data_IF_819749188986
#
_entry.id   IF_819749188986
#
_cell.length_a   1.000
_cell.length_b   1.000
_cell.length_c   1.000
_cell.angle_alpha   90.00
_cell.angle_beta   90.00
_cell.angle_gamma   90.00
#
_symmetry.space_group_name_H-M   'P 1'
#
loop_
_entity.id
_entity.type
_entity.pdbx_description
1 polymer ?
#
# COMPACT_ATOMS: atom_id res chain seq x y z
N UNK A 1 1.89 -17.80 9.44
CA UNK A 1 1.00 -16.58 8.29
C UNK A 1 0.30 -17.79 8.05
N UNK A 2 -1.18 -18.04 7.97
CA UNK A 2 -1.62 -18.87 7.47
C UNK A 2 -1.81 -18.45 5.84
N UNK A 3 -1.56 -19.19 5.04
CA UNK A 3 -2.02 -19.24 3.52
C UNK A 3 -2.85 -19.69 3.10
N UNK A 4 -4.21 -18.90 2.81
CA UNK A 4 -5.72 -19.35 2.82
C UNK A 4 -6.10 -19.40 1.60
N UNK A 5 -5.71 -18.38 0.67
CA UNK A 5 -6.31 -17.98 -0.65
C UNK A 5 -5.75 -17.89 -1.92
N UNK A 6 -3.69 -18.43 -1.76
CA UNK A 6 -3.46 -17.61 -2.82
C UNK A 6 -2.85 -18.85 -3.72
N UNK A 7 -2.69 -20.03 -3.38
CA UNK A 7 -2.84 -21.31 -4.32
C UNK A 7 -2.61 -21.36 -5.73
N UNK A 8 -3.31 -20.31 -6.18
CA UNK A 8 -3.44 -20.26 -7.49
C UNK A 8 -3.42 -18.60 -8.13
N UNK A 9 -2.78 -17.87 -7.35
CA UNK A 9 -2.23 -16.57 -7.67
C UNK A 9 -1.06 -16.50 -9.25
N UNK A 10 -1.67 -16.25 -10.32
CA UNK A 10 -0.77 -16.34 -11.41
C UNK A 10 0.46 -14.63 -10.98
N UNK A 11 1.60 -15.19 -11.58
CA UNK A 11 2.33 -14.16 -11.66
C UNK A 11 1.92 -12.97 -12.13
N UNK A 12 2.31 -11.47 -11.86
CA UNK A 12 1.86 -10.63 -12.34
C UNK A 12 2.53 -9.44 -12.96
N UNK A 13 2.68 -9.20 -13.84
CA UNK A 13 3.82 -8.21 -14.57
C UNK A 13 3.46 -6.76 -14.41
N UNK A 14 2.14 -6.52 -14.50
CA UNK A 14 1.46 -4.94 -14.76
C UNK A 14 0.39 -4.75 -13.48
N UNK A 15 0.07 -4.91 -12.43
CA UNK A 15 -0.38 -4.29 -11.34
C UNK A 15 -1.29 -3.25 -11.65
N UNK A 16 -2.58 -3.02 -12.02
CA UNK A 16 -3.32 -1.42 -12.08
C UNK A 16 -4.45 -1.71 -11.34
N UNK A 17 -4.55 0.10 -10.90
CA UNK A 17 -5.83 0.41 -9.80
C UNK A 17 -7.19 -0.58 -10.75
N UNK A 18 -7.87 -0.67 -9.73
CA UNK A 18 -9.05 -1.21 -10.02
C UNK A 18 -8.68 -3.26 -9.90
N UNK A 19 -7.74 -3.06 -10.12
CA UNK A 19 -6.99 -4.67 -10.08
C UNK A 19 -7.38 -5.54 -8.38
N UNK A 20 -7.31 -6.79 -7.95
CA UNK A 20 -6.22 -7.57 -7.14
C UNK A 20 -5.08 -7.73 -7.23
N UNK A 21 -4.09 -7.30 -6.09
CA UNK A 21 -3.08 -7.76 -6.08
C UNK A 21 -3.18 -8.22 -4.41
N UNK A 22 -2.09 -9.10 -4.01
CA UNK A 22 -1.38 -9.67 -2.94
C UNK A 22 -1.39 -8.28 -2.02
N UNK A 23 -1.63 -8.57 -0.74
CA UNK A 23 -1.52 -7.78 0.22
C UNK A 23 -1.39 -8.36 1.69
N UNK A 24 -0.05 -8.00 2.03
CA UNK A 24 0.46 -8.38 3.50
C UNK A 24 -0.78 -7.30 4.31
N UNK A 25 -1.52 -8.21 5.16
CA UNK A 25 -2.33 -7.66 6.29
C UNK A 25 -2.08 -8.47 7.62
N UNK A 26 -2.47 -7.41 8.44
CA UNK A 26 -2.90 -7.71 10.24
C UNK A 26 -4.14 -7.10 10.43
N UNK A 27 -4.71 -9.07 11.16
CA UNK A 27 -5.94 -8.52 11.37
C UNK A 27 -6.01 -7.42 12.64
N UNK A 28 -6.41 -6.07 13.32
CA UNK A 28 -6.07 -5.79 14.47
C UNK A 28 -6.85 -5.89 15.60
N UNK A 29 -7.95 -7.82 15.42
CA UNK A 29 -8.30 -8.15 16.82
C UNK A 29 -7.65 -9.10 16.97
N UNK A 30 -6.97 -9.97 15.94
CA UNK A 30 -6.75 -11.60 16.43
C UNK A 30 -4.90 -11.39 16.52
N UNK A 31 -4.42 -10.36 16.01
CA UNK A 31 -3.13 -9.88 15.42
C UNK A 31 -2.48 -10.99 14.21
N UNK A 32 -3.64 -11.93 14.28
CA UNK A 32 -3.41 -12.78 12.33
C UNK A 32 -2.72 -12.16 11.09
N UNK A 33 -1.28 -12.49 10.94
CA UNK A 33 -0.69 -11.82 9.74
C UNK A 33 -1.39 -12.58 7.99
N UNK A 34 -2.03 -12.04 7.55
CA UNK A 34 -2.02 -13.34 6.04
C UNK A 34 -1.58 -12.10 5.02
N UNK A 35 -1.71 -13.24 3.94
CA UNK A 35 -1.45 -12.88 2.22
C UNK A 35 -2.52 -12.97 1.55
N UNK A 36 -3.58 -11.78 1.47
CA UNK A 36 -4.83 -11.85 0.73
C UNK A 36 -4.88 -11.08 -0.54
N UNK A 37 -5.40 -11.69 -1.59
CA UNK A 37 -5.68 -10.60 -3.00
C UNK A 37 -6.86 -9.39 -2.17
N UNK A 38 -6.28 -8.49 -2.79
CA UNK A 38 -7.23 -7.02 -1.84
C UNK A 38 -7.46 -6.54 -3.43
N UNK A 39 -8.75 -5.53 -3.68
CA UNK A 39 -8.78 -4.97 -5.32
C UNK A 39 -8.32 -2.92 -4.65
N UNK A 40 -7.16 -3.12 -5.69
CA UNK A 40 -6.32 -1.54 -5.24
C UNK A 40 -7.28 -0.08 -5.78
N UNK A 41 -7.47 0.55 -5.06
CA UNK A 41 -9.17 1.55 -4.68
C UNK A 41 -9.75 1.71 -3.68
N UNK A 42 -9.38 2.20 -2.61
CA UNK A 42 -9.78 2.08 -1.85
C UNK A 42 -11.63 2.51 -1.22
N UNK A 43 -12.28 1.49 -0.91
CA UNK A 43 -13.71 2.45 -0.54
C UNK A 43 -13.70 2.30 1.22
N UNK A 44 -13.50 3.12 1.38
CA UNK A 44 -14.43 3.36 3.22
C UNK A 44 -15.71 3.16 3.35
N UNK A 45 -15.31 2.62 4.83
CA UNK A 45 -16.52 1.09 5.22
C UNK A 45 -17.70 1.99 5.33
N UNK A 46 -17.84 3.07 5.12
CA UNK A 46 -19.11 4.03 5.47
C UNK A 46 -19.73 4.40 4.19
N UNK A 47 -19.51 4.08 3.34
CA UNK A 47 -19.96 4.81 1.96
C UNK A 47 -20.96 3.91 1.33
N UNK A 48 -22.29 3.94 1.15
CA UNK A 48 -23.39 3.20 0.82
C UNK A 48 -23.34 2.83 -0.92
N UNK A 49 -22.82 4.14 -1.59
CA UNK A 49 -22.72 3.88 -3.38
C UNK A 49 -21.39 4.04 -3.69
N UNK A 50 -20.75 3.19 -4.02
CA UNK A 50 -19.18 3.58 -5.03
C UNK A 50 -19.66 3.99 -6.33
N UNK A 51 -20.21 3.23 -6.66
CA UNK A 51 -20.43 3.56 -7.96
C UNK A 51 -19.92 4.77 -8.52
N UNK A 52 -20.75 6.15 -7.90
CA UNK A 52 -20.39 7.45 -7.72
C UNK A 52 -19.42 8.38 -7.23
N UNK A 53 -18.37 7.40 -6.53
CA UNK A 53 -17.77 7.96 -5.65
C UNK A 53 -16.13 7.70 -5.97
N UNK A 54 -15.10 8.57 -5.63
CA UNK A 54 -13.78 8.53 -5.61
C UNK A 54 -13.51 7.32 -5.05
N UNK A 55 -12.77 6.14 -5.58
CA UNK A 55 -12.00 4.62 -4.94
C UNK A 55 -10.28 5.44 -5.01
N UNK A 56 -9.63 6.27 -4.23
CA UNK A 56 -8.61 6.51 -3.90
C UNK A 56 -7.70 5.37 -4.15
N UNK A 57 -6.18 5.81 -4.92
CA UNK A 57 -5.34 4.44 -5.33
C UNK A 57 -4.51 4.45 -4.20
N UNK A 58 -4.27 5.89 -4.10
CA UNK A 58 -3.14 6.78 -2.61
C UNK A 58 -3.59 7.35 -1.98
N UNK A 59 -3.22 7.86 -0.73
CA UNK A 59 -3.32 7.97 0.10
C UNK A 59 -1.95 9.17 0.59
N UNK A 60 -1.92 10.17 0.93
CA UNK A 60 -0.80 11.19 1.02
C UNK A 60 -0.34 10.69 2.21
N UNK A 61 0.68 10.83 2.90
CA UNK A 61 1.44 10.64 4.57
C UNK A 61 0.87 11.86 5.13
N UNK A 62 1.52 12.81 4.28
CA UNK A 62 1.50 14.26 5.15
C UNK A 62 -0.35 14.52 5.73
N UNK A 63 -1.52 13.70 5.05
CA UNK A 63 -2.64 13.94 5.62
C UNK A 63 -3.59 12.48 6.12
N UNK A 64 -2.99 11.47 5.80
CA UNK A 64 -3.57 9.76 5.79
C UNK A 64 -4.13 10.16 7.07
N UNK A 65 -3.57 10.32 7.94
CA UNK A 65 -3.96 10.43 9.47
C UNK A 65 -5.02 11.24 9.95
N UNK A 66 -5.23 12.63 9.53
CA UNK A 66 -6.38 13.49 9.67
C UNK A 66 -7.87 13.25 8.33
N UNK A 67 -7.49 12.70 7.34
CA UNK A 67 -8.51 12.79 6.05
C UNK A 67 -9.65 11.54 6.82
N UNK A 68 -10.68 11.64 6.72
CA UNK A 68 -11.76 10.89 6.94
C UNK A 68 -11.59 9.87 6.18
N UNK A 69 -11.41 9.93 5.42
CA UNK A 69 -11.54 8.91 4.05
C UNK A 69 -10.67 7.95 4.70
N UNK A 70 -9.11 8.14 5.08
CA UNK A 70 -7.93 7.51 5.25
C UNK A 70 -7.55 7.07 7.01
N UNK A 71 -8.31 7.99 7.77
CA UNK A 71 -8.02 7.95 9.50
C UNK A 71 -8.04 7.04 9.68
N UNK A 72 -9.52 6.21 9.84
CA UNK A 72 -9.78 5.08 10.04
C UNK A 72 -8.71 3.69 10.13
N UNK A 73 -8.59 3.10 8.61
CA UNK A 73 -7.39 2.33 8.16
C UNK A 73 -5.92 2.98 8.36
N UNK A 74 -5.71 4.04 8.78
CA UNK A 74 -4.52 4.03 8.90
C UNK A 74 -4.44 3.99 10.35
N UNK A 75 -5.47 4.36 11.07
CA UNK A 75 -5.22 3.87 12.79
C UNK A 75 -5.06 2.15 13.30
N UNK A 76 -5.94 1.21 12.10
CA UNK A 76 -6.45 0.27 12.49
C UNK A 76 -5.84 -0.75 11.55
N UNK A 77 -5.81 -0.44 10.18
CA UNK A 77 -5.72 -1.30 9.11
C UNK A 77 -4.60 -1.18 8.41
N UNK A 78 -3.46 -0.98 8.36
CA UNK A 78 -2.28 -0.99 7.93
C UNK A 78 -1.95 -1.96 6.96
N UNK A 79 -1.42 -2.12 5.93
CA UNK A 79 -0.62 -3.51 5.67
C UNK A 79 0.16 -2.89 4.54
N UNK A 80 0.91 -3.98 3.73
CA UNK A 80 2.07 -4.15 3.06
C UNK A 80 1.82 -4.89 1.89
N UNK A 81 1.77 -3.73 0.15
CA UNK A 81 2.23 -4.49 -1.23
C UNK A 81 3.37 -4.95 -1.18
N UNK A 82 3.77 -6.48 -1.26
CA UNK A 82 5.22 -6.86 -1.53
C UNK A 82 5.40 -6.80 -2.84
N UNK A 83 6.35 -6.46 -3.74
CA UNK A 83 6.40 -6.23 -5.28
C UNK A 83 7.93 -5.93 -5.54
N UNK A 84 7.86 -6.55 -6.92
CA UNK A 84 9.51 -7.33 -7.36
C UNK A 84 9.95 -5.46 -7.99
N UNK A 85 8.86 -4.62 -8.01
CA UNK A 85 9.25 -3.01 -9.14
C UNK A 85 7.63 -2.19 -9.09
N UNK A 86 7.95 -0.90 -9.45
CA UNK A 86 6.77 0.01 -9.79
C UNK A 86 7.54 0.62 -11.43
N UNK A 87 5.92 1.34 -11.86
CA UNK A 87 6.22 2.01 -12.55
C UNK A 87 6.24 3.71 -11.99
N UNK A 88 7.11 4.50 -12.87
CA UNK A 88 6.45 5.46 -12.00
C UNK A 88 7.45 6.61 -13.94
N UNK A 89 6.51 7.65 -13.85
CA UNK A 89 6.41 8.65 -14.75
C UNK A 89 6.80 9.92 -14.83
N UNK A 90 7.96 9.70 -15.55
CA UNK A 90 8.76 11.39 -15.41
C UNK A 90 8.13 12.37 -16.65
N UNK A 91 7.99 13.39 -16.40
CA UNK A 91 7.20 14.38 -17.08
C UNK A 91 8.62 14.71 -18.28
N UNK A 92 8.79 14.89 -19.43
CA UNK A 92 9.69 15.61 -20.27
C UNK A 92 9.46 16.65 -20.83
N UNK A 93 10.12 17.75 -20.91
CA UNK A 93 10.30 19.25 -20.94
C UNK A 93 10.17 19.22 -22.33
N UNK A 94 8.32 20.05 -22.87
CA UNK A 94 8.05 20.30 -24.05
C UNK A 94 7.50 18.95 -24.88
N UNK A 95 7.29 18.19 -24.45
CA UNK A 95 6.05 17.01 -24.74
C UNK A 95 5.30 16.71 -23.83
N UNK A 96 4.40 15.96 -24.61
CA UNK A 96 2.97 15.68 -23.68
C UNK A 96 2.90 14.20 -23.13
N UNK A 97 3.57 13.41 -23.71
CA UNK A 97 4.00 11.79 -22.95
C UNK A 97 5.01 12.20 -22.18
N UNK A 98 4.79 11.49 -21.03
CA UNK A 98 5.95 10.96 -19.81
C UNK A 98 6.49 10.29 -20.12
N UNK A 99 7.92 9.88 -19.63
CA UNK A 99 8.39 8.74 -19.96
C UNK A 99 8.59 7.81 -18.54
N UNK A 100 8.15 6.28 -19.30
CA UNK A 100 8.21 5.59 -18.07
C UNK A 100 9.92 5.25 -17.58
N UNK A 101 9.90 4.51 -15.93
CA UNK A 101 11.09 4.16 -15.38
C UNK A 101 10.30 3.17 -14.41
N UNK A 102 10.73 1.76 -14.93
CA UNK A 102 10.89 0.63 -13.73
C UNK A 102 11.74 0.79 -12.39
N UNK A 103 11.25 1.16 -11.49
CA UNK A 103 11.61 0.92 -10.42
C UNK A 103 11.86 -0.36 -9.51
N UNK A 104 13.26 -0.59 -9.26
CA UNK A 104 12.85 -1.94 -8.64
C UNK A 104 14.62 -1.86 -7.54
N UNK A 105 14.92 -2.68 -6.86
CA UNK A 105 15.73 -3.13 -5.99
C UNK A 105 16.66 -3.57 -6.82
N UNK A 106 18.19 -3.04 -6.55
CA UNK A 106 19.55 -3.24 -7.29
C UNK A 106 19.95 -4.77 -7.51
N UNK A 107 19.67 -5.47 -6.66
CA UNK A 107 19.57 -6.92 -6.36
C UNK A 107 18.88 -7.81 -6.75
N UNK A 108 17.29 -7.24 -7.50
CA UNK A 108 16.11 -7.64 -7.48
C UNK A 108 15.34 -8.57 -6.51
N UNK A 109 15.88 -7.82 -5.38
CA UNK A 109 14.95 -8.98 -4.75
C UNK A 109 13.70 -7.62 -4.21
N UNK A 110 12.33 -8.37 -3.75
CA UNK A 110 11.50 -7.75 -3.63
C UNK A 110 11.36 -6.97 -2.73
N UNK A 111 10.39 -5.73 -2.59
CA UNK A 111 10.16 -5.33 -1.87
C UNK A 111 8.54 -4.54 -1.03
N UNK A 112 8.42 -3.67 0.19
CA UNK A 112 7.12 -3.76 0.13
C UNK A 112 6.71 -2.07 0.39
N UNK A 113 5.82 -2.26 -0.36
CA UNK A 113 4.93 -0.60 -0.22
C UNK A 113 3.73 -0.41 0.96
N UNK A 114 4.28 0.80 1.41
CA UNK A 114 3.11 0.38 2.60
C UNK A 114 1.62 1.17 2.18
N UNK A 115 0.92 0.59 2.77
CA UNK A 115 -0.85 0.66 2.36
C UNK A 115 -1.92 0.98 3.18
N UNK A 116 -3.10 1.06 3.05
CA UNK A 116 -3.92 0.98 4.31
C UNK A 116 -4.83 -0.18 3.23
N UNK A 117 -5.91 -0.65 4.52
CA UNK A 117 -6.76 -1.50 3.55
C UNK A 117 -8.27 -1.21 4.40
N UNK A 118 -9.66 -1.63 3.50
CA UNK A 118 -10.40 -1.24 4.10
C UNK A 118 -11.45 -2.68 3.83
N UNK A 119 -12.56 -3.11 4.81
CA UNK A 119 -13.61 -3.67 4.38
C UNK A 119 -14.68 -2.71 4.42
N UNK A 120 -15.52 -3.33 3.40
CA UNK A 120 -17.18 -2.83 2.82
C UNK A 120 -17.45 -3.50 2.53
N UNK A 121 -18.93 -3.67 2.99
CA UNK A 121 -20.08 -4.62 2.96
C UNK A 121 -20.79 -3.76 1.68
N UNK A 122 -20.66 -4.44 0.76
CA UNK A 122 -21.61 -4.33 -0.75
C UNK A 122 -23.53 -4.12 -0.30
N UNK A 123 -23.81 -3.32 0.05
CA UNK A 123 -25.39 -3.21 0.38
C UNK A 123 -25.89 -4.00 -0.44
N UNK A 124 -25.81 -4.03 -1.60
CA UNK A 124 -26.83 -4.72 -2.74
C UNK A 124 -26.68 -6.72 -2.90
N UNK A 125 -25.16 -6.54 -2.17
CA UNK A 125 -25.04 -8.47 -2.73
C UNK A 125 -24.63 -8.75 -1.09
N UNK A 126 -24.48 -8.10 -0.13
CA UNK A 126 -23.94 -8.34 1.33
C UNK A 126 -22.43 -8.86 1.51
N UNK A 127 -22.16 -8.77 -0.01
CA UNK A 127 -20.57 -9.32 0.21
C UNK A 127 -19.78 -7.83 0.58
N UNK A 128 -18.92 -8.70 1.59
CA UNK A 128 -17.67 -7.92 2.30
C UNK A 128 -16.14 -7.90 0.98
N UNK A 129 -16.28 -6.94 0.44
CA UNK A 129 -15.42 -6.23 -0.23
C UNK A 129 -13.95 -6.01 0.38
N UNK A 130 -12.61 -6.41 0.59
CA UNK A 130 -11.89 -5.67 0.67
C UNK A 130 -10.83 -4.63 -0.28
N UNK A 131 -10.47 -3.56 0.00
CA UNK A 131 -9.64 -2.77 -0.90
C UNK A 131 -8.89 -2.12 -0.28
N UNK A 132 -7.74 -1.07 -0.88
CA UNK A 132 -6.57 -0.61 -0.49
C UNK A 132 -6.21 -0.18 -1.26
N UNK A 133 -5.47 1.21 -0.75
CA UNK A 133 -4.95 2.16 -1.06
C UNK A 133 -3.48 2.39 -0.75
N UNK A 134 -2.10 2.76 -1.66
CA UNK A 134 -0.84 2.96 -1.22
C UNK A 134 -0.29 3.85 -0.57
N UNK A 135 0.42 4.39 0.45
CA UNK A 135 0.75 5.74 1.11
C UNK A 135 1.85 5.92 0.22
N UNK A 136 1.51 7.10 -0.09
CA UNK A 136 2.79 8.17 -0.93
C UNK A 136 3.26 9.30 0.34
N UNK A 137 4.69 9.50 -0.36
CA UNK A 137 5.26 10.77 0.13
C UNK A 137 5.61 11.88 -0.97
N UNK A 138 6.03 13.05 -0.46
CA UNK A 138 6.39 14.07 -1.89
C UNK A 138 7.48 13.34 -1.69
N UNK A 139 8.13 13.74 -3.19
CA UNK A 139 9.53 13.72 -3.70
C UNK A 139 10.20 14.20 -2.73
N UNK A 140 11.29 13.08 -2.36
CA UNK A 140 13.31 13.97 -1.70
C UNK A 140 13.85 14.47 -2.52
N UNK A 141 14.91 15.02 -2.33
CA UNK A 141 16.18 15.19 -2.64
C UNK A 141 16.98 14.36 -3.47
N UNK A 142 16.94 12.58 -3.35
CA UNK A 142 17.85 11.95 -3.59
C UNK A 142 16.49 11.53 -5.17
N UNK A 143 14.66 11.85 -4.79
CA UNK A 143 14.14 11.15 -6.21
C UNK A 143 13.38 12.50 -6.97
N UNK A 144 14.03 13.20 -7.59
CA UNK A 144 13.20 14.36 -7.71
C UNK A 144 11.57 14.42 -8.43
N UNK A 145 10.98 13.31 -8.53
CA UNK A 145 9.78 12.68 -8.46
C UNK A 145 8.94 12.14 -8.04
N UNK A 146 7.69 12.91 -7.75
CA UNK A 146 6.59 12.75 -6.40
C UNK A 146 6.75 10.86 -6.20
N UNK A 147 6.86 10.22 -5.88
CA UNK A 147 7.41 9.02 -5.42
C UNK A 147 6.14 8.49 -4.00
N UNK A 148 5.77 6.93 -5.10
CA UNK A 148 4.86 6.11 -4.06
C UNK A 148 5.59 6.15 -3.31
N UNK A 149 5.05 6.09 -1.91
CA UNK A 149 5.68 6.19 -0.78
C UNK A 149 6.33 4.74 -0.23
N UNK A 150 7.55 4.91 -0.58
CA UNK A 150 8.45 3.92 -0.45
C UNK A 150 9.37 4.27 0.91
N UNK A 151 8.77 4.27 1.99
CA UNK A 151 9.73 3.67 2.96
C UNK A 151 10.88 2.74 2.77
N UNK A 152 12.10 3.09 2.40
CA UNK A 152 12.81 1.79 2.65
C UNK A 152 12.78 1.11 3.86
N UNK A 153 12.07 -0.29 3.85
CA UNK A 153 12.66 -1.06 5.14
C UNK A 153 13.73 -1.47 4.76
N UNK A 154 14.43 -0.22 5.17
CA UNK A 154 15.96 -1.05 5.51
C UNK A 154 15.38 -2.41 7.04
N UNK A 155 15.66 -3.92 6.24
CA UNK A 155 15.37 -4.53 7.12
C UNK A 155 16.24 -4.67 8.12
N UNK A 156 15.09 -4.49 9.58
CA UNK A 156 15.64 -4.74 11.25
C UNK A 156 16.89 -5.98 10.93
N UNK A 157 17.93 -5.71 11.45
CA UNK A 157 19.01 -6.56 11.70
C UNK A 157 18.44 -7.90 12.76
N UNK A 158 18.29 -9.40 12.09
CA UNK A 158 17.71 -10.08 13.05
C UNK A 158 18.71 -10.08 14.09
N UNK A 159 17.56 -9.92 15.18
CA UNK A 159 18.30 -9.87 16.58
C UNK A 159 18.13 -11.11 16.66
N UNK A 160 19.39 -11.23 17.89
CA UNK A 160 19.84 -12.64 17.87
C UNK A 160 19.16 -13.98 18.67
N UNK A 161 17.71 -12.98 18.71
CA UNK A 161 16.77 -14.26 19.63
C UNK A 161 15.44 -14.73 18.71
N UNK A 162 15.32 -14.50 17.66
CA UNK A 162 14.56 -15.30 16.44
C UNK A 162 12.69 -14.58 16.56
N UNK A 163 12.88 -13.68 17.42
CA UNK A 163 11.45 -13.56 17.75
C UNK A 163 10.83 -12.60 17.16
N UNK A 164 10.41 -12.63 15.61
CA UNK A 164 9.59 -11.76 14.53
C UNK A 164 8.51 -11.02 15.12
N UNK A 165 8.37 -10.65 16.37
CA UNK A 165 7.81 -9.87 17.05
C UNK A 165 6.86 -8.63 16.77
N UNK A 166 7.64 -7.51 15.70
CA UNK A 166 6.80 -6.93 14.90
C UNK A 166 6.95 -6.51 13.70
N UNK A 167 6.68 -7.15 12.62
CA UNK A 167 6.48 -7.60 11.44
C UNK A 167 5.75 -6.33 10.89
N UNK A 168 4.76 -5.49 11.42
CA UNK A 168 4.58 -4.34 10.87
C UNK A 168 4.96 -2.88 11.67
N UNK A 169 5.48 -2.18 11.18
CA UNK A 169 6.22 -0.80 12.05
C UNK A 169 5.24 0.11 12.69
N UNK A 170 4.88 0.99 13.67
CA UNK A 170 4.80 1.74 14.20
C UNK A 170 5.27 3.06 12.90
N UNK A 171 4.60 2.95 11.82
CA UNK A 171 5.48 3.99 11.45
C UNK A 171 4.86 5.17 11.43
N UNK A 172 5.36 6.24 12.25
CA UNK A 172 4.77 7.51 12.29
C UNK A 172 5.26 8.14 11.04
N UNK A 173 4.25 8.76 10.35
CA UNK A 173 5.17 9.72 9.37
C UNK A 173 5.41 11.56 10.17
N UNK A 174 6.72 10.74 10.54
CA UNK A 174 7.51 12.34 11.10
C UNK A 174 8.54 12.79 10.20
N UNK A 175 8.09 14.06 9.82
CA UNK A 175 8.87 15.19 8.80
C UNK A 175 10.15 15.30 9.94
N UNK A 176 11.42 14.72 9.69
CA UNK A 176 12.18 15.15 9.90
C UNK A 176 12.79 16.24 9.12
N UNK A 177 12.74 17.33 9.78
CA UNK A 177 13.08 18.99 8.72
C UNK A 177 14.90 18.48 9.26
N UNK A 178 15.51 18.62 8.14
CA UNK A 178 16.77 18.62 7.98
C UNK A 178 16.89 20.35 9.04
N UNK A 179 17.83 20.08 10.34
CA UNK A 179 18.78 21.48 10.64
C UNK A 179 19.80 21.91 9.87
#
# INVERSE_FOLDING_TARGET
MRDSRVHNYAPRWNGAPSQELLVIRRNHRTGEVSLDPLRWGLIPYWVKDPAGGRKPINAKCETVSTLLTFRDAYRLRRCILPVDGFYEWKAIKGQRAKQPYAIAMKDGAPFGIAGIWENWKDPASGEWIRTFAVITTDANEWWPTSMIGCQQYSHPKPTRDGSAKNLIPTTSCTHSRPT
#
